data_IF_840624955395
#
_entry.id   IF_840624955395
#
_cell.length_a   1.000
_cell.length_b   1.000
_cell.length_c   1.000
_cell.angle_alpha   90.00
_cell.angle_beta   90.00
_cell.angle_gamma   90.00
#
_symmetry.space_group_name_H-M   'P 1'
#
loop_
_entity.id
_entity.type
_entity.pdbx_description
1 polymer ?
#
# COMPACT_ATOMS: atom_id res chain seq x y z
N UNK A 1 -3.81 -3.66 -13.44
CA UNK A 1 -2.74 -3.00 -12.97
C UNK A 1 -1.87 -4.29 -12.24
N UNK A 2 -0.75 -4.08 -12.27
CA UNK A 2 0.61 -5.30 -11.35
C UNK A 2 1.46 -4.24 -10.60
N UNK A 3 1.83 -5.48 -9.72
CA UNK A 3 2.46 -5.05 -8.45
C UNK A 3 3.32 -4.23 -8.83
N UNK A 4 4.46 -4.16 -9.90
CA UNK A 4 5.67 -3.20 -10.10
C UNK A 4 4.96 -2.19 -10.69
N UNK A 5 3.72 -2.03 -11.08
CA UNK A 5 3.05 -0.08 -11.64
C UNK A 5 3.32 0.81 -10.22
N UNK A 6 3.09 -0.21 -9.09
CA UNK A 6 2.43 0.39 -7.75
C UNK A 6 3.89 0.49 -7.06
N UNK A 7 4.79 -0.43 -6.93
CA UNK A 7 6.28 -0.29 -6.36
C UNK A 7 6.66 0.71 -6.91
N UNK A 8 6.70 1.10 -8.49
CA UNK A 8 7.08 2.15 -9.14
C UNK A 8 6.74 3.51 -8.75
N UNK A 9 5.53 3.79 -8.84
CA UNK A 9 4.47 4.74 -8.40
C UNK A 9 5.49 5.12 -6.81
N UNK A 10 5.53 4.73 -5.95
CA UNK A 10 5.99 4.50 -4.85
C UNK A 10 7.43 5.04 -4.53
N UNK A 11 8.11 4.29 -5.43
CA UNK A 11 9.85 4.98 -5.17
C UNK A 11 9.96 6.36 -5.69
N UNK A 12 9.33 6.53 -6.96
CA UNK A 12 9.00 7.93 -7.43
C UNK A 12 8.50 8.97 -6.71
N UNK A 13 7.24 8.40 -5.43
CA UNK A 13 6.95 9.57 -4.61
C UNK A 13 7.88 9.59 -3.88
N UNK A 14 8.63 8.63 -2.94
CA UNK A 14 9.20 8.55 -1.67
C UNK A 14 10.50 9.34 -1.94
N UNK A 15 11.25 8.68 -3.24
CA UNK A 15 12.22 9.44 -4.12
C UNK A 15 11.75 11.24 -4.06
N UNK A 16 10.93 11.96 -4.55
CA UNK A 16 10.45 13.36 -4.33
C UNK A 16 10.20 13.80 -3.34
N UNK A 17 10.05 12.86 -2.23
CA UNK A 17 9.48 13.25 -0.81
C UNK A 17 11.40 13.66 0.07
N UNK A 18 12.50 12.78 -0.62
CA UNK A 18 13.74 13.13 -0.12
C UNK A 18 14.35 11.83 0.45
N UNK A 19 13.17 10.49 0.90
CA UNK A 19 13.10 9.71 1.56
C UNK A 19 13.10 8.44 0.49
N UNK A 20 14.13 8.15 -0.29
CA UNK A 20 14.18 6.90 -0.83
C UNK A 20 14.19 5.68 0.23
N UNK A 21 13.20 4.38 -0.63
CA UNK A 21 13.56 3.09 -0.22
C UNK A 21 13.86 2.27 -0.83
N UNK A 22 14.58 1.28 -0.19
CA UNK A 22 15.34 0.20 -0.69
C UNK A 22 14.19 -0.91 -1.16
N UNK A 23 13.54 -1.20 -0.54
CA UNK A 23 12.24 -2.29 -0.76
C UNK A 23 10.53 -1.09 -0.25
N UNK A 24 9.97 -1.81 -0.94
CA UNK A 24 8.33 -1.52 -0.97
C UNK A 24 7.73 -1.87 0.37
N UNK A 25 7.37 -0.97 1.27
CA UNK A 25 7.30 -1.74 2.68
C UNK A 25 5.69 -2.38 3.10
N UNK A 26 4.75 -2.60 1.89
CA UNK A 26 3.47 -3.32 2.11
C UNK A 26 3.00 -4.63 1.34
N UNK A 27 3.09 -5.55 2.38
CA UNK A 27 3.18 -7.07 1.60
C UNK A 27 1.76 -7.12 1.14
N UNK A 28 1.73 -8.19 0.35
CA UNK A 28 0.59 -8.76 -0.27
C UNK A 28 -0.15 -9.93 0.10
N UNK A 29 0.67 -10.81 1.01
CA UNK A 29 -0.69 -11.42 1.93
C UNK A 29 -1.07 -11.04 3.01
N UNK A 30 -1.95 -11.47 2.80
CA UNK A 30 -3.16 -11.83 4.68
C UNK A 30 -2.53 -11.43 5.71
N UNK A 31 -2.72 -10.34 5.99
CA UNK A 31 -2.24 -10.00 8.25
C UNK A 31 -3.56 -10.26 8.67
N UNK A 32 -3.79 -11.58 9.59
CA UNK A 32 -4.85 -11.54 10.41
C UNK A 32 -4.69 -10.13 11.50
N UNK A 33 -3.47 -9.99 12.16
CA UNK A 33 -2.82 -9.62 13.10
C UNK A 33 -2.49 -8.30 13.43
N UNK A 34 -3.35 -7.66 12.32
CA UNK A 34 -3.31 -6.03 12.60
C UNK A 34 -2.35 -5.47 11.29
N UNK A 35 -1.26 -5.87 10.81
CA UNK A 35 -0.47 -5.41 9.84
C UNK A 35 -1.77 -4.86 8.82
N UNK A 36 -1.28 -4.13 7.87
CA UNK A 36 -1.66 -3.15 6.74
C UNK A 36 -1.05 -4.24 5.53
N UNK A 37 -1.94 -4.39 5.23
CA UNK A 37 -1.25 -5.42 3.46
C UNK A 37 -2.63 -4.93 2.06
N UNK A 38 -1.15 -5.17 0.67
CA UNK A 38 -1.75 -4.42 -0.43
C UNK A 38 -2.81 -5.73 -0.73
N UNK A 39 -4.14 -5.26 -1.13
CA UNK A 39 -4.94 -6.02 -1.60
C UNK A 39 -4.96 -5.64 -3.50
N UNK A 40 -4.87 -6.17 -4.57
CA UNK A 40 -5.20 -6.30 -5.87
C UNK A 40 -6.45 -6.70 -6.12
N UNK A 41 -7.42 -6.44 -6.85
CA UNK A 41 -8.84 -6.85 -7.40
C UNK A 41 -8.21 -7.21 -8.88
N UNK A 42 -9.34 -8.45 -9.24
CA UNK A 42 -8.92 -8.81 -11.19
C UNK A 42 -9.19 -8.06 -12.29
N UNK A 43 -9.88 -6.79 -11.45
CA UNK A 43 -9.92 -5.59 -12.41
C UNK A 43 -9.27 -4.33 -12.30
N UNK A 44 -8.00 -4.18 -11.15
CA UNK A 44 -7.12 -3.77 -11.08
C UNK A 44 -7.53 -2.44 -10.15
N UNK A 45 -8.13 -2.31 -9.58
CA UNK A 45 -8.47 -1.75 -7.82
C UNK A 45 -7.62 -2.53 -7.34
N UNK A 46 -6.99 -0.80 -5.86
CA UNK A 46 -6.09 -1.26 -5.12
C UNK A 46 -6.88 -1.34 -4.12
N UNK A 47 -6.15 -1.69 -2.71
CA UNK A 47 -6.74 -1.34 -1.31
C UNK A 47 -5.61 -1.55 -0.49
N UNK A 48 -5.28 -0.73 0.61
CA UNK A 48 -5.28 -1.40 1.57
C UNK A 48 -5.89 -1.98 2.79
N UNK A 49 -5.54 -2.94 3.66
CA UNK A 49 -6.41 -3.74 4.13
C UNK A 49 -5.89 -3.71 5.47
N UNK A 50 -6.25 -3.35 6.77
CA UNK A 50 -5.75 -4.60 7.92
C UNK A 50 -6.82 -5.07 8.55
N UNK A 51 -6.37 -6.07 9.15
CA UNK A 51 -7.44 -7.03 9.66
C UNK A 51 -6.74 -7.83 11.41
N UNK A 52 -7.92 -7.59 11.94
CA UNK A 52 -7.94 -7.74 13.91
C UNK A 52 -8.53 -9.21 13.77
N UNK A 53 -7.91 -9.94 14.32
CA UNK A 53 -7.99 -11.32 14.40
C UNK A 53 -9.29 -11.54 13.87
N UNK A 54 -8.59 -11.67 11.82
CA UNK A 54 -9.44 -12.10 11.08
C UNK A 54 -10.41 -11.00 10.84
N UNK A 55 -10.81 -10.39 11.52
CA UNK A 55 -12.10 -9.02 11.07
C UNK A 55 -11.18 -8.08 10.69
N UNK A 56 -11.78 -7.41 9.20
CA UNK A 56 -11.60 -5.79 8.65
C UNK A 56 -11.81 -4.90 9.34
N UNK A 57 -10.13 -4.11 9.93
CA UNK A 57 -10.62 -3.23 10.77
C UNK A 57 -10.51 -2.01 9.98
N UNK A 58 -9.57 -1.88 8.48
CA UNK A 58 -9.60 -0.71 7.75
C UNK A 58 -9.34 -0.97 6.44
N UNK A 59 -10.04 -0.35 5.68
CA UNK A 59 -9.98 -0.62 4.31
C UNK A 59 -9.93 1.25 3.07
N UNK A 60 -8.82 0.93 2.19
CA UNK A 60 -8.70 2.29 1.72
C UNK A 60 -8.78 1.64 0.88
N UNK A 61 -9.91 2.21 -0.65
CA UNK A 61 -9.49 1.38 -1.85
C UNK A 61 -9.02 2.74 -2.87
N UNK A 62 -8.45 2.55 -3.77
CA UNK A 62 -8.18 3.43 -4.97
C UNK A 62 -7.88 3.14 -6.36
N UNK A 63 -8.69 3.37 -7.66
CA UNK A 63 -7.93 2.84 -8.44
C UNK A 63 -6.70 3.70 -9.21
N UNK A 64 -6.01 4.33 -8.45
CA UNK A 64 -5.20 5.53 -8.84
C UNK A 64 -3.34 5.06 -8.06
N UNK A 65 -2.40 4.06 -9.11
CA UNK A 65 -1.63 3.87 -8.70
C UNK A 65 -0.58 5.13 -7.37
N UNK A 66 -1.04 6.14 -8.18
CA UNK A 66 -0.42 7.36 -6.83
C UNK A 66 -0.74 7.82 -6.25
N UNK A 67 -1.84 7.70 -5.60
CA UNK A 67 -2.83 8.11 -4.53
C UNK A 67 -2.25 6.63 -3.63
N UNK A 68 -1.95 5.65 -4.11
CA UNK A 68 -2.18 4.60 -3.19
C UNK A 68 -0.74 4.77 -3.06
N UNK A 69 0.17 4.89 -3.49
CA UNK A 69 1.46 5.23 -3.51
C UNK A 69 1.63 6.76 -2.21
N UNK A 70 0.93 7.48 -2.57
CA UNK A 70 0.80 8.36 -1.38
C UNK A 70 -0.06 7.78 0.02
N UNK A 71 -0.29 7.04 0.06
CA UNK A 71 -1.22 6.64 1.43
C UNK A 71 -0.02 5.65 1.63
N UNK A 72 0.55 4.59 1.05
CA UNK A 72 1.58 4.04 1.49
C UNK A 72 2.42 4.17 2.49
N UNK A 73 3.00 5.87 1.69
CA UNK A 73 4.41 6.87 2.18
C UNK A 73 3.43 7.27 3.62
N UNK A 74 2.85 7.43 3.67
CA UNK A 74 1.91 8.22 4.97
C UNK A 74 2.03 7.31 6.23
N UNK A 75 1.10 6.27 6.35
CA UNK A 75 1.28 5.31 6.99
C UNK A 75 2.61 4.72 7.35
N UNK A 76 3.81 5.11 7.03
CA UNK A 76 5.34 4.31 7.45
C UNK A 76 6.26 5.57 7.80
N UNK A 77 5.43 6.97 7.46
CA UNK A 77 6.22 7.79 7.61
C UNK A 77 5.53 8.95 8.72
N UNK A 78 4.15 8.75 9.03
CA UNK A 78 3.38 9.52 9.82
C UNK A 78 4.04 9.05 11.29
N UNK A 79 4.60 10.30 11.63
CA UNK A 79 5.20 9.96 13.57
C UNK A 79 4.12 10.62 13.92
#
# INVERSE_FOLDING_TARGET
>A
MNKKDIAECFFKYAKAKGNPYESFPLRTEVDEFGGPYLEISPDGKMAIVAKDRGKECFRKETDSPAELAEWVYQLFNSN
#
